data_IF_181322779013
#
_entry.id   IF_181322779013
#
_cell.length_a   1.000
_cell.length_b   1.000
_cell.length_c   1.000
_cell.angle_alpha   90.00
_cell.angle_beta   90.00
_cell.angle_gamma   90.00
#
_symmetry.space_group_name_H-M   'P 1'
#
loop_
_entity.id
_entity.type
_entity.pdbx_description
1 polymer ?
#
# COMPACT_ATOMS: atom_id res chain seq x y z
N UNK A 1 65.48 -10.51 54.18
CA UNK A 1 65.00 -9.61 54.45
C UNK A 1 64.36 -8.62 52.80
N UNK A 2 64.87 -9.38 52.30
CA UNK A 2 65.02 -8.16 50.88
C UNK A 2 64.66 -8.68 49.38
N UNK A 3 63.46 -10.34 49.70
CA UNK A 3 62.17 -10.20 48.62
C UNK A 3 61.63 -9.66 48.24
N UNK A 4 60.67 -9.08 49.82
CA UNK A 4 59.26 -8.26 49.89
C UNK A 4 59.33 -6.93 49.31
N UNK A 5 60.56 -6.08 49.10
CA UNK A 5 60.39 -4.52 49.02
C UNK A 5 60.55 -4.54 46.69
N UNK A 6 60.71 -5.88 46.06
CA UNK A 6 61.24 -5.56 45.26
C UNK A 6 59.96 -5.92 44.70
N UNK A 7 59.12 -6.84 44.75
CA UNK A 7 57.77 -6.99 44.49
C UNK A 7 56.61 -6.25 44.54
N UNK A 8 56.67 -4.86 45.89
CA UNK A 8 56.18 -3.97 45.88
C UNK A 8 56.15 -2.88 44.79
N UNK A 9 58.00 -2.32 44.02
CA UNK A 9 58.11 -1.34 43.44
C UNK A 9 57.87 -1.78 41.85
N UNK A 10 57.56 -3.85 41.59
CA UNK A 10 57.09 -3.53 40.24
C UNK A 10 55.96 -3.80 40.34
N UNK A 11 54.73 -3.92 41.12
CA UNK A 11 53.19 -3.59 41.10
C UNK A 11 53.24 -2.11 40.83
N UNK A 12 53.24 -1.09 41.12
CA UNK A 12 53.62 0.46 41.47
C UNK A 12 53.94 0.87 39.61
N UNK A 13 54.94 0.28 39.78
CA UNK A 13 55.40 0.96 37.85
C UNK A 13 54.49 -0.07 36.97
N UNK A 14 54.28 -1.08 37.11
CA UNK A 14 53.01 -1.40 36.08
C UNK A 14 51.83 -0.81 35.93
N UNK A 15 51.09 0.00 37.44
CA UNK A 15 49.95 0.36 37.64
C UNK A 15 50.39 2.11 37.01
N UNK A 16 51.42 2.54 37.26
CA UNK A 16 51.60 3.72 36.53
C UNK A 16 51.65 3.59 35.00
N UNK A 17 52.18 2.56 34.67
CA UNK A 17 52.12 2.48 32.89
C UNK A 17 50.63 2.32 32.62
N UNK A 18 49.95 1.51 33.14
CA UNK A 18 48.42 0.88 32.66
C UNK A 18 47.51 2.78 32.85
N UNK A 19 48.09 3.21 34.25
CA UNK A 19 47.08 4.56 33.83
C UNK A 19 47.85 5.71 32.70
N UNK A 20 48.91 5.88 32.05
CA UNK A 20 49.36 6.57 31.15
C UNK A 20 48.86 5.82 29.99
N UNK A 21 48.74 4.43 29.51
CA UNK A 21 47.95 3.89 28.51
C UNK A 21 46.67 4.41 28.33
N UNK A 22 46.02 4.44 29.45
CA UNK A 22 44.70 4.65 29.58
C UNK A 22 44.37 6.32 29.30
N UNK A 23 45.32 6.78 29.85
CA UNK A 23 44.79 8.25 29.71
C UNK A 23 45.80 8.63 28.37
N UNK A 24 46.19 7.83 27.78
CA UNK A 24 46.86 8.17 25.90
C UNK A 24 45.58 7.62 25.37
N UNK A 25 45.10 6.69 25.78
CA UNK A 25 43.42 6.00 24.64
C UNK A 25 42.67 7.21 24.95
N UNK A 26 41.76 7.64 26.34
CA UNK A 26 41.27 8.82 26.06
C UNK A 26 41.36 9.83 25.79
N UNK A 27 42.78 9.97 25.16
CA UNK A 27 43.19 11.44 24.28
C UNK A 27 43.27 11.01 22.99
N UNK A 28 43.46 9.89 22.26
CA UNK A 28 43.29 9.62 21.08
C UNK A 28 41.61 9.24 20.70
N UNK A 29 40.91 9.63 21.98
CA UNK A 29 39.67 9.30 21.32
C UNK A 29 38.57 10.82 21.11
N UNK A 30 39.29 11.84 21.48
CA UNK A 30 38.99 13.09 21.75
C UNK A 30 39.46 13.60 20.48
N UNK A 31 40.77 13.02 19.97
CA UNK A 31 41.43 13.82 18.50
C UNK A 31 40.61 13.12 16.99
N UNK A 32 39.72 11.69 17.54
CA UNK A 32 39.12 11.22 16.57
C UNK A 32 38.17 11.90 16.01
N UNK A 33 37.48 13.15 16.85
CA UNK A 33 35.90 13.60 16.13
C UNK A 33 36.64 14.69 15.70
N UNK A 34 37.91 15.44 15.68
CA UNK A 34 37.83 16.65 14.93
C UNK A 34 38.50 16.87 13.50
N UNK A 35 38.30 16.04 12.49
CA UNK A 35 38.10 15.98 11.26
C UNK A 35 36.63 16.01 10.76
N UNK A 36 36.26 17.16 11.71
CA UNK A 36 34.87 17.68 11.32
C UNK A 36 35.45 17.81 9.78
N UNK A 37 34.53 17.81 8.72
CA UNK A 37 33.95 18.38 7.64
C UNK A 37 34.83 19.78 7.24
N UNK A 38 36.10 20.08 6.83
CA UNK A 38 36.87 20.78 6.36
C UNK A 38 36.87 20.62 5.32
N UNK A 39 36.15 20.24 4.60
CA UNK A 39 35.46 20.14 3.23
C UNK A 39 34.80 21.36 2.83
N UNK A 40 34.30 22.23 2.50
CA UNK A 40 33.22 22.92 2.32
C UNK A 40 33.09 22.56 0.61
N UNK A 41 32.72 21.26 1.28
CA UNK A 41 31.26 20.52 -0.01
C UNK A 41 30.34 21.51 -0.04
N UNK A 42 30.47 22.92 -0.91
CA UNK A 42 29.47 23.89 -1.26
C UNK A 42 29.01 22.43 -2.01
N UNK A 43 27.52 22.19 -1.61
CA UNK A 43 26.70 21.73 -2.24
C UNK A 43 26.13 23.03 -3.68
N UNK A 44 26.60 23.46 -3.85
CA UNK A 44 26.46 24.18 -4.93
C UNK A 44 25.24 23.25 -5.75
N UNK A 45 23.93 23.24 -5.60
CA UNK A 45 22.92 22.81 -6.69
C UNK A 45 23.08 23.69 -7.83
N UNK A 46 23.50 23.31 -8.76
CA UNK A 46 24.13 23.46 -10.49
C UNK A 46 22.57 24.15 -10.69
N UNK A 47 21.68 24.08 -10.29
CA UNK A 47 20.14 24.07 -10.62
C UNK A 47 19.85 25.49 -10.02
N UNK A 48 20.18 26.64 -11.25
CA UNK A 48 19.74 27.90 -10.56
C UNK A 48 19.23 28.07 -11.84
N UNK A 49 18.35 29.53 -12.36
CA UNK A 49 17.85 30.07 -13.35
C UNK A 49 17.07 28.83 -14.38
N UNK A 50 16.28 28.35 -13.40
CA UNK A 50 16.11 26.93 -14.09
C UNK A 50 13.98 26.75 -14.15
N UNK A 51 13.76 26.37 -15.17
CA UNK A 51 12.35 25.25 -14.76
C UNK A 51 12.56 24.04 -13.84
N UNK A 52 11.97 23.98 -13.18
CA UNK A 52 11.79 22.91 -12.49
C UNK A 52 10.95 21.55 -12.72
N UNK A 53 11.19 20.39 -12.88
CA UNK A 53 10.20 19.29 -12.93
C UNK A 53 9.83 18.71 -11.77
N UNK A 54 8.02 18.51 -12.10
CA UNK A 54 7.78 17.35 -10.81
C UNK A 54 8.55 15.75 -10.18
N UNK A 55 8.66 15.56 -9.22
CA UNK A 55 9.57 14.30 -9.21
C UNK A 55 8.89 13.49 -9.67
N UNK A 56 9.13 12.18 -9.69
CA UNK A 56 8.50 10.62 -10.38
C UNK A 56 8.10 9.89 -9.08
N UNK A 57 6.82 9.64 -9.39
CA UNK A 57 6.28 8.65 -8.90
C UNK A 57 6.04 7.41 -9.14
N UNK A 58 5.76 6.30 -8.34
CA UNK A 58 5.63 5.10 -8.93
C UNK A 58 4.49 4.29 -7.87
N UNK A 59 4.21 3.04 -7.75
CA UNK A 59 3.50 2.46 -6.53
C UNK A 59 4.50 2.50 -5.39
N UNK A 60 6.11 2.21 -5.67
CA UNK A 60 6.60 2.09 -4.73
C UNK A 60 7.06 3.78 -3.69
N UNK A 61 6.45 4.53 -4.42
CA UNK A 61 5.92 5.60 -3.01
C UNK A 61 5.27 6.19 -2.40
N UNK A 62 4.37 4.33 -2.35
CA UNK A 62 3.32 4.22 -1.32
C UNK A 62 3.76 3.54 -0.12
N UNK A 63 3.38 4.02 1.20
CA UNK A 63 3.52 2.85 2.30
C UNK A 63 2.57 3.62 3.33
N UNK A 64 1.91 2.38 4.03
CA UNK A 64 0.79 2.26 5.32
C UNK A 64 1.32 2.70 6.34
N UNK A 65 1.00 3.53 7.00
CA UNK A 65 1.37 3.94 8.61
C UNK A 65 0.55 3.71 9.56
N UNK A 66 1.07 2.77 10.53
CA UNK A 66 -0.29 2.98 11.54
C UNK A 66 0.26 4.33 12.69
N UNK A 67 -0.90 5.00 13.09
CA UNK A 67 -0.73 6.15 13.56
C UNK A 67 -1.37 5.84 15.10
N UNK A 68 -0.33 6.59 16.18
CA UNK A 68 -0.73 6.21 17.58
C UNK A 68 -2.02 5.89 18.14
N UNK A 69 -2.73 6.35 17.75
CA UNK A 69 -4.08 6.41 17.95
C UNK A 69 -5.00 4.66 17.40
N UNK A 70 -3.88 4.35 16.49
CA UNK A 70 -4.73 3.04 15.98
C UNK A 70 -5.29 3.12 14.65
N UNK A 71 -5.41 4.02 13.98
CA UNK A 71 -5.82 4.78 12.44
C UNK A 71 -4.71 4.44 11.19
N UNK A 72 -4.62 4.24 10.33
CA UNK A 72 -3.95 4.13 9.52
C UNK A 72 -4.04 5.58 8.13
N UNK A 73 -2.33 5.93 8.24
CA UNK A 73 -2.38 6.64 7.21
C UNK A 73 -1.53 6.08 5.85
N UNK A 74 -1.21 7.14 4.62
CA UNK A 74 -0.39 6.77 3.80
C UNK A 74 0.47 7.70 3.55
N UNK A 75 1.71 7.41 3.63
CA UNK A 75 2.65 7.69 3.17
C UNK A 75 3.06 7.88 1.68
N UNK A 76 3.60 9.05 0.88
CA UNK A 76 3.48 8.88 -0.02
C UNK A 76 5.03 10.10 0.29
N UNK A 77 6.21 9.38 -0.68
CA UNK A 77 7.75 9.62 -0.76
C UNK A 77 7.67 9.44 -1.81
N UNK A 78 9.11 10.47 -2.45
CA UNK A 78 9.70 10.94 -3.79
C UNK A 78 11.25 11.31 -3.45
N UNK A 79 11.58 11.56 -4.77
CA UNK A 79 13.62 11.71 -4.38
C UNK A 79 13.20 13.38 -4.07
N UNK A 80 14.34 14.06 -4.17
CA UNK A 80 14.49 15.38 -3.77
C UNK A 80 14.37 16.11 -4.94
N UNK A 81 13.87 17.36 -6.13
CA UNK A 81 14.28 17.59 -7.18
C UNK A 81 15.05 18.73 -6.65
N UNK A 82 16.45 18.73 -6.91
CA UNK A 82 17.37 19.98 -6.46
C UNK A 82 16.93 21.56 -7.19
N UNK A 83 16.76 22.31 -5.84
CA UNK A 83 16.86 23.29 -6.64
C UNK A 83 15.26 24.23 -6.52
N UNK A 84 14.18 22.84 -5.41
CA UNK A 84 13.10 23.12 -5.00
C UNK A 84 12.94 23.94 -4.02
N UNK A 85 11.58 24.88 -4.26
CA UNK A 85 11.27 25.85 -3.28
C UNK A 85 10.37 25.00 -1.61
N UNK A 86 9.82 23.67 -2.38
CA UNK A 86 8.62 22.56 -1.75
C UNK A 86 8.05 22.27 -2.81
N UNK A 87 6.97 21.26 -2.58
CA UNK A 87 5.97 20.99 -3.29
C UNK A 87 4.61 21.45 -3.02
N UNK A 88 3.81 21.02 -4.07
CA UNK A 88 1.92 21.17 -3.79
C UNK A 88 1.46 19.84 -3.72
N UNK A 89 0.90 19.04 -3.06
CA UNK A 89 0.71 17.96 -3.21
C UNK A 89 -1.57 17.75 -2.93
N UNK A 90 -2.00 17.77 -3.87
CA UNK A 90 -3.06 16.82 -3.42
C UNK A 90 -3.41 15.58 -4.32
N UNK A 91 -4.76 15.53 -3.36
CA UNK A 91 -5.19 14.14 -3.26
C UNK A 91 -6.62 13.99 -3.28
N UNK A 92 -7.13 13.40 -4.41
CA UNK A 92 -8.89 12.92 -4.24
C UNK A 92 -9.10 11.43 -3.85
N UNK A 93 -10.16 10.97 -3.64
CA UNK A 93 -10.82 10.20 -3.90
C UNK A 93 -11.72 10.51 -5.07
N UNK A 94 -11.14 8.85 -5.93
CA UNK A 94 -11.46 9.11 -7.18
C UNK A 94 -12.78 7.87 -7.69
N UNK A 95 -13.03 7.39 -6.37
CA UNK A 95 -13.93 6.43 -5.94
C UNK A 95 -15.30 6.35 -7.21
N UNK A 96 -15.99 7.65 -7.23
CA UNK A 96 -16.42 8.50 -8.29
C UNK A 96 -16.03 9.22 -9.10
N UNK A 97 -15.58 8.63 -10.25
CA UNK A 97 -14.23 9.70 -11.34
C UNK A 97 -15.45 11.19 -11.37
N UNK A 98 -16.72 11.08 -11.46
CA UNK A 98 -17.23 12.08 -11.93
C UNK A 98 -17.73 13.09 -10.97
N UNK A 99 -17.10 12.52 -9.82
CA UNK A 99 -17.61 13.57 -8.05
C UNK A 99 -16.53 13.02 -7.30
N UNK A 100 -15.16 13.56 -7.62
CA UNK A 100 -14.22 13.41 -6.58
C UNK A 100 -14.07 13.95 -5.43
N UNK A 101 -13.29 13.18 -4.42
CA UNK A 101 -13.91 14.05 -3.24
C UNK A 101 -12.45 14.50 -2.72
N UNK A 102 -12.29 15.67 -2.48
CA UNK A 102 -10.75 16.13 -1.93
C UNK A 102 -10.56 15.25 -0.31
N UNK A 103 -9.32 14.81 -0.31
CA UNK A 103 -8.57 14.41 0.83
C UNK A 103 -8.00 14.81 1.29
N UNK A 104 -6.76 15.82 0.37
CA UNK A 104 -5.44 16.53 0.95
C UNK A 104 -5.22 17.51 -0.06
N UNK A 105 -4.93 18.58 0.24
CA UNK A 105 -4.50 20.01 -0.36
C UNK A 105 -3.65 20.75 0.12
N UNK A 106 -2.35 21.17 -0.08
CA UNK A 106 -1.68 21.88 0.70
C UNK A 106 0.26 21.53 -0.04
N UNK A 107 0.73 22.36 0.86
CA UNK A 107 2.22 22.88 0.55
C UNK A 107 2.81 22.37 1.34
N UNK A 108 3.90 21.43 1.17
CA UNK A 108 5.15 20.44 2.07
C UNK A 108 6.87 21.16 1.71
N UNK A 109 7.40 21.36 2.77
CA UNK A 109 8.46 21.99 2.53
C UNK A 109 9.37 20.41 2.13
N UNK A 110 8.92 19.29 2.71
CA UNK A 110 9.66 17.79 2.88
C UNK A 110 9.38 16.76 1.11
N UNK A 111 9.98 16.21 1.15
CA UNK A 111 9.65 14.96 0.49
C UNK A 111 9.08 13.94 0.56
N UNK A 112 8.10 14.16 1.57
CA UNK A 112 7.15 13.33 1.41
C UNK A 112 5.80 13.88 2.54
N UNK A 113 4.56 13.32 2.38
CA UNK A 113 3.32 13.79 3.32
C UNK A 113 2.63 12.50 3.83
N UNK A 114 1.79 12.69 4.20
CA UNK A 114 0.22 12.12 4.79
C UNK A 114 -0.99 12.19 4.51
N UNK A 115 -1.14 11.43 4.31
CA UNK A 115 -3.19 11.58 4.29
C UNK A 115 -3.67 10.48 5.16
N UNK A 116 -5.16 10.28 5.23
CA UNK A 116 -5.57 9.43 5.65
C UNK A 116 -6.01 8.21 4.71
N UNK A 117 -5.77 7.06 5.37
CA UNK A 117 -6.15 5.68 4.29
C UNK A 117 -7.53 5.28 4.70
N UNK A 118 -8.60 5.50 3.44
CA UNK A 118 -9.72 4.71 3.83
C UNK A 118 -9.71 3.69 3.20
N UNK A 119 -10.11 2.61 3.29
CA UNK A 119 -10.51 0.86 2.98
C UNK A 119 -10.73 1.04 1.75
N UNK A 120 -10.36 0.05 0.77
CA UNK A 120 -11.14 -0.28 -0.74
C UNK A 120 -11.41 1.30 -1.34
N UNK A 121 -10.29 2.26 -1.38
CA UNK A 121 -10.71 3.84 -2.06
C UNK A 121 -9.66 3.12 -2.94
N UNK A 122 -9.83 4.47 -4.09
CA UNK A 122 -9.38 4.78 -5.26
C UNK A 122 -8.78 6.20 -5.19
N UNK A 123 -7.86 6.46 -5.43
CA UNK A 123 -6.77 7.93 -5.23
C UNK A 123 -6.58 8.35 -6.48
N UNK A 124 -6.74 9.64 -7.19
CA UNK A 124 -5.22 10.74 -7.29
C UNK A 124 -5.29 11.51 -6.69
N UNK A 125 -3.67 10.98 -6.76
CA UNK A 125 -2.24 11.62 -6.03
C UNK A 125 -1.08 12.17 -7.44
N UNK A 126 -1.39 13.53 -6.83
CA UNK A 126 -0.64 14.70 -7.75
C UNK A 126 0.27 15.08 -6.86
N UNK A 127 1.65 15.65 -7.55
CA UNK A 127 2.29 15.77 -6.79
C UNK A 127 3.47 17.25 -7.64
N UNK A 128 3.44 18.33 -7.27
CA UNK A 128 4.24 19.67 -8.14
C UNK A 128 5.25 20.06 -7.81
N UNK A 129 6.20 20.26 -8.44
CA UNK A 129 7.39 21.13 -7.70
C UNK A 129 7.56 22.39 -7.87
N UNK A 130 7.23 23.70 -6.53
CA UNK A 130 7.67 24.82 -6.39
C UNK A 130 8.55 25.34 -6.82
N UNK A 131 8.49 26.63 -7.20
CA UNK A 131 9.74 27.50 -7.52
C UNK A 131 10.54 27.84 -6.39
N UNK A 132 11.68 28.53 -6.83
CA UNK A 132 12.21 28.69 -5.28
C UNK A 132 13.07 29.78 -5.84
N UNK A 133 12.35 30.72 -5.41
CA UNK A 133 12.91 32.44 -5.78
C UNK A 133 14.17 32.63 -5.26
N UNK A 134 15.17 32.03 -3.94
CA UNK A 134 16.35 32.26 -3.68
C UNK A 134 17.50 31.48 -4.87
N UNK A 135 16.87 30.64 -5.85
CA UNK A 135 17.95 30.11 -6.53
C UNK A 135 17.51 30.93 -8.11
N UNK A 136 16.30 32.09 -8.02
CA UNK A 136 15.62 32.23 -9.48
C UNK A 136 14.85 30.92 -10.19
N UNK A 137 14.91 29.88 -9.83
CA UNK A 137 13.59 28.89 -9.83
C UNK A 137 12.26 29.10 -10.16
N UNK A 138 12.02 28.61 -11.34
CA UNK A 138 10.16 28.51 -11.46
C UNK A 138 9.87 27.12 -11.19
N UNK A 139 8.90 27.24 -10.81
CA UNK A 139 7.78 25.72 -10.50
C UNK A 139 7.86 24.96 -12.03
N UNK A 140 7.07 23.51 -11.39
CA UNK A 140 7.10 22.77 -12.54
C UNK A 140 5.68 22.87 -13.61
N UNK A 141 5.53 23.07 -14.42
CA UNK A 141 4.81 23.44 -15.20
C UNK A 141 3.34 22.31 -14.90
N UNK A 142 3.72 21.31 -14.66
CA UNK A 142 2.70 19.91 -14.75
C UNK A 142 3.19 19.62 -13.57
N UNK A 143 1.97 19.28 -12.80
CA UNK A 143 2.14 18.17 -11.79
C UNK A 143 2.37 16.50 -12.37
N UNK A 144 3.60 15.70 -11.47
CA UNK A 144 2.96 14.50 -11.75
C UNK A 144 2.19 14.00 -11.09
N UNK A 145 0.99 13.18 -11.95
CA UNK A 145 -0.17 12.59 -11.64
C UNK A 145 -0.03 10.58 -11.19
N UNK A 146 -0.53 10.26 -10.38
CA UNK A 146 -0.50 8.50 -10.46
C UNK A 146 -1.62 8.24 -9.38
N UNK A 147 -2.50 7.13 -9.89
CA UNK A 147 -2.96 6.53 -9.81
C UNK A 147 -3.14 5.49 -8.57
N UNK A 148 -3.53 5.32 -7.31
CA UNK A 148 -3.33 4.74 -5.89
C UNK A 148 -4.39 3.78 -5.04
N UNK A 149 -4.33 2.57 -4.64
CA UNK A 149 -5.43 2.18 -4.40
C UNK A 149 -5.19 1.51 -3.57
N UNK A 150 -6.09 1.18 -2.09
CA UNK A 150 -6.14 0.68 -0.93
C UNK A 150 -6.49 -1.01 -1.11
N UNK A 151 -7.51 -1.14 -2.79
CA UNK A 151 -8.11 -2.32 -2.56
C UNK A 151 -7.03 -3.52 -3.21
N UNK A 152 -7.45 -4.95 -2.77
CA UNK A 152 -6.52 -5.60 -3.72
C UNK A 152 -6.55 -6.05 -5.37
N UNK A 153 -5.54 -5.91 -5.29
CA UNK A 153 -5.46 -5.86 -7.18
C UNK A 153 -6.69 -7.45 -7.68
N UNK A 154 -7.39 -6.63 -8.42
CA UNK A 154 -8.20 -7.82 -9.50
C UNK A 154 -8.17 -7.67 -10.68
N UNK A 155 -8.56 -9.33 -10.58
CA UNK A 155 -8.54 -9.71 -12.37
C UNK A 155 -9.84 -9.40 -12.53
N UNK A 156 -9.91 -8.71 -13.83
CA UNK A 156 -11.45 -8.33 -14.36
C UNK A 156 -12.16 -9.14 -15.16
N UNK A 157 -13.41 -9.80 -14.43
CA UNK A 157 -14.19 -10.41 -15.84
C UNK A 157 -14.76 -9.13 -16.90
N UNK A 158 -14.52 -9.62 -18.16
CA UNK A 158 -14.74 -9.14 -19.10
C UNK A 158 -16.46 -9.64 -19.25
N UNK A 159 -17.39 -8.52 -19.33
CA UNK A 159 -18.61 -8.60 -19.87
C UNK A 159 -19.07 -9.74 -21.23
N UNK A 160 -20.62 -10.51 -20.85
CA UNK A 160 -20.33 -11.79 -21.69
C UNK A 160 -19.56 -12.87 -21.24
N UNK A 161 -18.39 -12.96 -20.60
CA UNK A 161 -17.70 -14.22 -20.00
C UNK A 161 -18.44 -15.12 -18.85
N UNK A 162 -18.59 -16.08 -19.01
CA UNK A 162 -19.07 -17.13 -17.99
C UNK A 162 -18.31 -17.03 -16.55
N UNK A 163 -18.89 -16.14 -15.27
CA UNK A 163 -18.15 -16.09 -13.88
C UNK A 163 -17.50 -17.35 -13.43
N UNK A 164 -18.11 -18.45 -13.57
CA UNK A 164 -17.48 -19.65 -13.44
C UNK A 164 -16.12 -20.09 -14.22
N UNK A 165 -16.48 -20.70 -15.41
CA UNK A 165 -15.04 -20.65 -16.21
C UNK A 165 -14.08 -19.87 -16.12
N UNK A 166 -14.25 -18.16 -16.37
CA UNK A 166 -13.36 -17.40 -15.40
C UNK A 166 -12.36 -17.75 -14.60
N UNK A 167 -13.47 -17.72 -12.92
CA UNK A 167 -12.75 -17.84 -12.08
C UNK A 167 -11.65 -19.11 -12.26
N UNK A 168 -12.32 -20.16 -12.42
CA UNK A 168 -11.58 -21.22 -12.90
C UNK A 168 -10.40 -21.35 -13.25
N UNK A 169 -10.54 -20.67 -14.74
CA UNK A 169 -9.40 -20.62 -15.40
C UNK A 169 -7.93 -19.41 -14.74
N UNK A 170 -8.61 -18.72 -14.05
CA UNK A 170 -7.59 -17.44 -13.42
C UNK A 170 -7.48 -17.26 -11.67
N UNK A 171 -8.09 -18.45 -11.19
CA UNK A 171 -7.65 -18.73 -9.66
C UNK A 171 -6.25 -19.55 -9.74
N UNK A 172 -5.32 -18.73 -8.95
CA UNK A 172 -4.13 -19.06 -8.66
C UNK A 172 -3.77 -19.76 -7.49
N UNK A 173 -3.13 -20.87 -7.39
CA UNK A 173 -2.72 -21.58 -6.06
C UNK A 173 -1.72 -20.38 -5.15
N UNK A 174 -2.40 -19.73 -4.42
CA UNK A 174 -1.43 -18.93 -3.37
C UNK A 174 -2.42 -18.72 -2.07
N UNK A 175 -1.67 -18.37 -0.85
CA UNK A 175 -2.04 -18.17 0.19
C UNK A 175 -2.64 -16.89 0.44
N UNK A 176 -2.24 -15.66 -0.43
CA UNK A 176 -2.33 -14.37 -0.66
C UNK A 176 -4.01 -14.41 -1.12
N UNK A 177 -4.35 -13.41 -0.18
CA UNK A 177 -5.81 -13.18 -0.97
C UNK A 177 -5.60 -12.48 -2.37
N UNK A 178 -6.89 -13.18 -2.84
CA UNK A 178 -7.07 -12.74 -4.72
C UNK A 178 -8.04 -11.20 -4.92
N UNK A 179 -8.23 -11.25 -5.60
CA UNK A 179 -9.55 -10.36 -6.39
C UNK A 179 -10.19 -10.32 -7.63
N UNK A 180 -11.68 -10.50 -8.04
CA UNK A 180 -12.04 -10.52 -9.16
C UNK A 180 -13.10 -9.79 -9.17
N UNK A 181 -13.01 -8.74 -9.94
CA UNK A 181 -14.27 -7.32 -10.27
C UNK A 181 -14.86 -7.63 -11.25
N UNK A 182 -16.19 -7.51 -10.89
CA UNK A 182 -16.89 -7.24 -12.38
C UNK A 182 -17.23 -5.78 -12.67
N UNK A 183 -17.53 -5.49 -14.10
CA UNK A 183 -17.48 -4.10 -14.66
C UNK A 183 -18.47 -3.40 -14.25
N UNK A 184 -18.70 -2.04 -13.80
CA UNK A 184 -19.56 -1.34 -13.15
C UNK A 184 -21.09 -1.29 -14.27
N UNK A 185 -21.91 -1.62 -13.21
CA UNK A 185 -23.36 -1.40 -14.14
C UNK A 185 -23.70 -2.37 -15.05
N UNK A 186 -23.32 -3.62 -15.33
CA UNK A 186 -22.84 -4.55 -16.33
C UNK A 186 -23.59 -5.74 -15.81
N UNK A 187 -24.09 -6.90 -16.66
CA UNK A 187 -25.19 -7.75 -16.21
C UNK A 187 -24.27 -9.21 -16.56
N UNK A 188 -24.43 -9.94 -15.70
CA UNK A 188 -23.72 -11.21 -15.37
C UNK A 188 -24.93 -12.38 -15.06
N UNK A 189 -23.97 -13.50 -15.77
CA UNK A 189 -25.25 -14.84 -15.27
C UNK A 189 -24.20 -15.46 -14.52
N UNK A 190 -24.59 -16.38 -13.72
CA UNK A 190 -23.92 -17.38 -13.13
C UNK A 190 -24.60 -18.83 -13.34
N UNK A 191 -24.23 -19.83 -14.39
CA UNK A 191 -24.68 -20.64 -14.76
C UNK A 191 -24.73 -22.15 -13.97
N UNK A 192 -23.26 -22.22 -13.56
CA UNK A 192 -22.83 -23.05 -12.96
C UNK A 192 -22.26 -22.67 -11.87
N UNK A 193 -21.33 -23.76 -11.17
CA UNK A 193 -20.74 -23.75 -10.11
C UNK A 193 -19.84 -22.63 -9.82
N UNK A 194 -19.44 -21.73 -9.59
CA UNK A 194 -18.35 -20.61 -8.99
C UNK A 194 -17.36 -21.50 -7.92
N UNK A 195 -16.33 -22.23 -7.79
CA UNK A 195 -15.30 -22.47 -7.15
C UNK A 195 -14.35 -21.89 -6.46
N UNK A 196 -14.04 -21.33 -5.17
CA UNK A 196 -13.04 -20.65 -5.16
C UNK A 196 -11.97 -21.65 -4.48
N UNK A 197 -12.40 -22.67 -4.34
CA UNK A 197 -11.39 -23.86 -3.09
C UNK A 197 -11.53 -22.93 -2.04
N UNK A 198 -9.95 -23.55 -1.71
CA UNK A 198 -9.55 -23.15 -0.40
C UNK A 198 -8.88 -21.38 -0.24
N UNK A 199 -9.27 -20.92 -1.01
CA UNK A 199 -8.37 -19.63 -1.33
C UNK A 199 -9.00 -18.11 -0.93
N UNK A 200 -8.11 -17.69 -0.29
CA UNK A 200 -8.97 -16.17 0.19
C UNK A 200 -9.11 -15.46 -0.96
N UNK A 201 -10.63 -14.79 -1.05
CA UNK A 201 -11.21 -14.38 -2.33
C UNK A 201 -12.06 -13.18 -2.41
N UNK A 202 -11.71 -11.79 -2.67
CA UNK A 202 -12.47 -10.69 -2.52
C UNK A 202 -13.13 -11.06 -3.95
N UNK A 203 -14.66 -11.22 -4.07
CA UNK A 203 -15.59 -10.84 -4.93
C UNK A 203 -16.48 -10.08 -5.11
N UNK A 204 -15.87 -8.74 -6.22
CA UNK A 204 -16.72 -7.52 -6.21
C UNK A 204 -17.39 -6.81 -7.09
N UNK A 205 -17.97 -6.02 -7.22
CA UNK A 205 -18.37 -5.39 -8.42
C UNK A 205 -17.87 -3.54 -7.81
N UNK A 206 -18.49 -2.72 -8.77
CA UNK A 206 -17.80 -1.74 -9.06
C UNK A 206 -18.74 -0.40 -7.64
N UNK A 207 -18.08 -0.03 -6.90
CA UNK A 207 -18.53 1.02 -5.87
C UNK A 207 -19.69 1.21 -5.81
N UNK A 208 -19.82 2.17 -7.34
CA UNK A 208 -20.87 3.41 -7.40
C UNK A 208 -21.77 2.61 -8.33
N UNK A 209 -21.78 1.75 -9.46
CA UNK A 209 -22.48 1.13 -10.12
C UNK A 209 -22.65 -0.39 -10.33
N UNK A 210 -22.90 -0.45 -8.95
CA UNK A 210 -23.30 -2.25 -9.02
C UNK A 210 -23.63 -2.92 -10.15
N UNK A 211 -22.81 -4.10 -10.53
CA UNK A 211 -23.48 -5.00 -11.52
C UNK A 211 -24.46 -5.70 -11.33
N UNK A 212 -25.06 -6.67 -12.16
CA UNK A 212 -25.65 -7.45 -11.00
C UNK A 212 -25.78 -8.69 -11.91
N UNK A 213 -25.60 -9.98 -10.74
CA UNK A 213 -25.26 -11.55 -10.93
C UNK A 213 -26.44 -11.74 -10.79
N UNK A 214 -27.30 -12.76 -12.14
CA UNK A 214 -28.33 -13.27 -12.34
C UNK A 214 -27.74 -14.53 -11.67
N UNK A 215 -28.58 -15.47 -11.10
CA UNK A 215 -27.74 -16.60 -10.57
C UNK A 215 -28.75 -17.46 -11.16
N UNK A 216 -28.33 -18.32 -12.07
CA UNK A 216 -29.57 -19.74 -13.02
C UNK A 216 -29.55 -20.66 -12.32
N UNK A 217 -30.01 -21.49 -13.10
CA UNK A 217 -31.01 -23.08 -12.03
C UNK A 217 -29.46 -23.53 -11.33
N UNK A 218 -28.38 -23.87 -12.19
CA UNK A 218 -27.50 -24.66 -11.61
C UNK A 218 -25.97 -23.68 -11.24
N UNK A 219 -26.43 -22.66 -10.97
CA UNK A 219 -25.79 -21.17 -10.28
C UNK A 219 -25.39 -21.49 -8.79
N UNK A 220 -24.00 -21.45 -8.78
CA UNK A 220 -23.79 -21.43 -6.95
C UNK A 220 -21.84 -21.06 -7.18
N UNK A 221 -22.32 -20.45 -5.99
CA UNK A 221 -21.02 -20.16 -5.31
C UNK A 221 -20.87 -20.68 -4.05
N UNK A 222 -19.28 -21.81 -4.47
CA UNK A 222 -18.82 -22.42 -3.14
C UNK A 222 -17.58 -21.94 -3.01
N UNK A 223 -17.07 -22.10 -1.54
CA UNK A 223 -15.77 -21.32 -0.81
C UNK A 223 -16.00 -22.73 0.13
N UNK A 224 -14.20 -22.87 0.32
CA UNK A 224 -13.65 -23.62 1.29
C UNK A 224 -13.12 -22.80 2.49
N UNK A 225 -13.00 -21.49 1.93
CA UNK A 225 -11.98 -20.40 2.72
C UNK A 225 -12.47 -19.09 2.91
N UNK A 226 -11.76 -17.79 2.98
CA UNK A 226 -12.60 -16.49 3.29
C UNK A 226 -12.90 -16.28 2.15
N UNK A 227 -14.15 -15.83 2.29
CA UNK A 227 -14.71 -14.75 0.87
C UNK A 227 -15.29 -13.37 1.14
N UNK A 228 -15.31 -12.47 0.79
CA UNK A 228 -15.46 -11.67 0.88
C UNK A 228 -16.37 -10.80 -0.40
N UNK A 229 -17.99 -10.78 -0.49
CA UNK A 229 -18.05 -9.93 -1.52
C UNK A 229 -18.60 -8.75 -1.64
N UNK A 230 -18.51 -8.03 -2.50
CA UNK A 230 -18.53 -6.49 -1.80
C UNK A 230 -19.29 -6.03 -3.58
N UNK A 231 -20.09 -4.63 -2.99
CA UNK A 231 -21.06 -4.30 -4.49
C UNK A 231 -21.47 -4.77 -5.38
N UNK A 232 -22.16 -6.28 -5.72
CA UNK A 232 -22.76 -6.96 -6.10
C UNK A 232 -24.01 -7.03 -6.15
N UNK A 233 -25.12 -6.63 -7.12
CA UNK A 233 -26.49 -6.86 -7.00
C UNK A 233 -26.45 -8.44 -7.16
N UNK A 234 -27.48 -9.30 -6.34
CA UNK A 234 -27.59 -10.78 -6.99
C UNK A 234 -29.24 -10.72 -7.46
N UNK A 235 -29.47 -11.47 -8.43
CA UNK A 235 -30.99 -11.84 -8.77
C UNK A 235 -30.79 -13.36 -8.80
N UNK A 236 -31.39 -13.83 -7.76
CA UNK A 236 -31.95 -15.46 -7.12
C UNK A 236 -33.46 -15.67 -7.67
N UNK A 237 -33.77 -15.08 -8.99
CA UNK A 237 -35.76 -15.16 -9.16
C UNK A 237 -35.76 -16.80 -9.77
N UNK A 238 -34.72 -16.55 -10.45
CA UNK A 238 -34.71 -18.36 -11.55
C UNK A 238 -34.37 -19.48 -10.66
N UNK A 239 -33.71 -19.06 -9.23
CA UNK A 239 -33.75 -20.35 -8.43
C UNK A 239 -34.57 -20.78 -7.63
N UNK A 240 -35.69 -19.45 -7.31
CA UNK A 240 -37.14 -19.95 -6.76
C UNK A 240 -37.80 -20.78 -7.83
N UNK A 241 -37.40 -21.46 -8.96
CA UNK A 241 -38.54 -22.00 -9.76
C UNK A 241 -37.75 -23.53 -10.00
N UNK A 242 -36.89 -23.74 -8.87
CA UNK A 242 -36.55 -25.26 -8.71
C UNK A 242 -37.60 -25.92 -8.03
N UNK A 243 -37.72 -27.25 -8.75
CA UNK A 243 -39.40 -27.89 -7.84
C UNK A 243 -38.50 -28.30 -6.43
N UNK A 244 -39.02 -28.51 -5.77
CA UNK A 244 -38.61 -28.73 -4.15
C UNK A 244 -38.21 -30.00 -4.55
N UNK A 245 -36.65 -31.19 -4.23
CA UNK A 245 -36.58 -32.06 -4.64
C UNK A 245 -36.97 -33.11 -3.52
N UNK A 246 -38.47 -32.45 -2.12
CA UNK A 246 -38.45 -33.57 -1.34
C UNK A 246 -40.27 -33.53 -1.50
N UNK A 247 -40.63 -33.97 -2.42
CA UNK A 247 -41.95 -34.70 -2.30
C UNK A 247 -41.84 -35.82 -2.92
N UNK A 248 -41.07 -36.84 -2.24
CA UNK A 248 -41.30 -38.33 -2.13
C UNK A 248 -42.74 -38.61 -1.51
N UNK A 249 -43.39 -38.67 -2.77
CA UNK A 249 -45.16 -39.21 -2.00
C UNK A 249 -44.32 -40.29 -1.24
N UNK A 250 -44.69 -40.36 0.21
CA UNK A 250 -44.68 -41.55 1.13
C UNK A 250 -46.12 -42.74 0.09
N UNK A 251 -45.35 -44.24 -0.21
CA UNK A 251 -46.32 -44.84 -0.45
C UNK A 251 -47.68 -45.20 0.54
N UNK A 252 -49.08 -45.19 0.03
CA UNK A 252 -49.82 -45.57 1.02
C UNK A 252 -49.76 -46.54 1.54
N UNK A 253 -49.99 -46.07 3.18
CA UNK A 253 -49.80 -47.35 3.86
C UNK A 253 -51.06 -48.54 3.21
N UNK A 254 -50.62 -49.53 3.85
CA UNK A 254 -51.63 -51.05 3.59
C UNK A 254 -52.29 -50.79 4.49
N UNK A 255 -53.59 -51.20 4.15
CA UNK A 255 -54.62 -51.01 5.27
C UNK A 255 -54.66 -51.84 5.88
N UNK A 256 -55.18 -51.99 7.49
CA UNK A 256 -55.76 -53.31 8.22
C UNK A 256 -55.88 -54.06 8.41
#
# INVERSE_FOLDING_TARGET
>A
MNKRLNRIKSLSCGREVIKGILFLMTVALFVSCTKGFDGEETFTSNVHDSQLASPELSKSSFSSVVNADGTESIRVMWDVVPGAGGYYCHVDNVDDPANPVEVFDGEVDGVSFLFDKADDTKYSVSVRTLGNEKLNNTAAPDPTVIAYSTMVEAQVIPVGTDIAEFVKSHLIDTEDEQAFELEGGANYTLNSECDFGTHKVTFRGNKIHHPIVTIGYDGVIRTGAGLKIKWINFDATEQNSRPSPHRRRQPPRPAP
#
